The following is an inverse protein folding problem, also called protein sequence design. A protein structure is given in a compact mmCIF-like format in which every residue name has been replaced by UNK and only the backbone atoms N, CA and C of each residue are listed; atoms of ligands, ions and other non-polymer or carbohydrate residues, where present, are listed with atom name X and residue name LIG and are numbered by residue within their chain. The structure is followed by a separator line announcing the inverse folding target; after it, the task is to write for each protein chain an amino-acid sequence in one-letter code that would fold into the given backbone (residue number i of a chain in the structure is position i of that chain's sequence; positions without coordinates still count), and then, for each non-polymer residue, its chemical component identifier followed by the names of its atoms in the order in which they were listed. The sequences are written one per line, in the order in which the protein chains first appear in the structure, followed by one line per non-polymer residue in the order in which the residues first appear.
data_IF_985776565777
#
_entry.id   IF_985776565777
#
_cell.length_a   1.000
_cell.length_b   1.000
_cell.length_c   1.000
_cell.angle_alpha   90.00
_cell.angle_beta   90.00
_cell.angle_gamma   90.00
#
_symmetry.space_group_name_H-M   'P 1'
#
loop_
_entity.id
_entity.type
_entity.pdbx_description
1 polymer ?
#
# COMPACT_ATOMS: atom_id res chain seq x y z
N UNK A 1 16.97 7.74 -16.99
CA UNK A 1 15.53 6.73 -16.50
C UNK A 1 14.23 7.62 -16.64
N UNK A 2 13.72 7.04 -17.25
CA UNK A 2 12.19 7.90 -17.59
C UNK A 2 11.27 7.71 -16.03
N UNK A 3 10.11 8.65 -15.96
CA UNK A 3 9.54 7.94 -14.88
C UNK A 3 8.51 6.65 -14.74
N UNK A 4 8.50 5.93 -15.81
CA UNK A 4 7.63 4.89 -16.22
C UNK A 4 8.62 4.10 -16.53
N UNK A 5 9.98 3.92 -17.01
CA UNK A 5 10.86 3.03 -16.70
C UNK A 5 10.80 2.90 -15.32
N UNK A 6 10.84 3.39 -14.43
CA UNK A 6 11.03 3.74 -12.91
C UNK A 6 9.83 3.06 -12.36
N UNK A 7 9.11 2.88 -12.70
CA UNK A 7 7.72 2.21 -12.10
C UNK A 7 7.84 1.09 -12.37
N UNK A 8 7.87 0.86 -13.39
CA UNK A 8 8.38 -0.40 -14.09
C UNK A 8 9.16 -1.44 -13.72
N UNK A 9 10.15 -0.97 -13.53
CA UNK A 9 11.24 -1.39 -12.81
C UNK A 9 11.05 -2.02 -11.31
N UNK A 10 10.67 -0.90 -10.61
CA UNK A 10 9.92 -1.25 -9.12
C UNK A 10 9.36 -2.14 -9.13
N UNK A 11 8.27 -2.05 -9.68
CA UNK A 11 7.35 -3.24 -9.85
C UNK A 11 7.44 -5.04 -10.07
N UNK A 12 8.06 -4.76 -10.94
CA UNK A 12 9.26 -5.72 -11.85
C UNK A 12 10.18 -6.69 -10.39
N UNK A 13 11.14 -5.77 -9.87
CA UNK A 13 11.81 -6.16 -8.54
C UNK A 13 11.25 -6.61 -7.21
N UNK A 14 10.18 -6.27 -7.59
CA UNK A 14 9.18 -6.62 -6.08
C UNK A 14 8.70 -7.97 -6.07
N UNK A 15 9.09 -8.89 -7.14
CA UNK A 15 8.86 -10.16 -7.02
C UNK A 15 6.97 -10.82 -7.55
N UNK A 16 6.48 -9.72 -6.63
CA UNK A 16 5.08 -9.85 -6.72
C UNK A 16 4.58 -10.50 -7.49
N UNK A 17 3.26 -11.96 -7.58
CA UNK A 17 2.40 -12.78 -8.36
C UNK A 17 1.24 -11.32 -9.13
N UNK A 18 1.32 -9.89 -8.34
CA UNK A 18 0.17 -9.33 -8.98
C UNK A 18 0.86 -8.60 -10.10
N UNK A 19 2.33 -7.92 -10.12
CA UNK A 19 2.93 -8.02 -11.40
C UNK A 19 2.40 -8.74 -12.90
N UNK A 20 2.38 -9.77 -12.68
CA UNK A 20 2.23 -10.59 -13.58
C UNK A 20 0.62 -10.69 -14.44
N UNK A 21 -0.31 -10.31 -13.19
CA UNK A 21 -1.48 -9.79 -13.58
C UNK A 21 -1.49 -9.27 -14.10
N UNK A 22 -1.28 -7.73 -13.79
CA UNK A 22 -1.13 -6.65 -14.38
C UNK A 22 -0.91 -6.55 -16.15
N UNK A 23 0.29 -7.50 -16.59
CA UNK A 23 0.57 -7.62 -17.67
C UNK A 23 -0.57 -8.27 -18.77
N UNK A 24 -1.50 -8.62 -18.41
CA UNK A 24 -2.73 -8.76 -19.06
C UNK A 24 -3.97 -7.72 -19.17
N UNK A 25 -3.57 -6.77 -18.32
CA UNK A 25 -4.54 -5.52 -18.31
C UNK A 25 -4.15 -4.61 -19.81
N UNK A 26 -5.16 -3.71 -20.62
CA UNK A 26 -4.99 -3.01 -21.31
C UNK A 26 -3.99 -1.88 -20.73
N UNK A 27 -2.87 -1.85 -21.90
CA UNK A 27 -2.29 -0.98 -21.67
C UNK A 27 -2.28 0.53 -20.88
N UNK A 28 -3.22 1.57 -20.92
CA UNK A 28 -3.68 2.37 -20.24
C UNK A 28 -3.90 1.99 -18.38
N UNK A 29 -4.54 0.79 -18.38
CA UNK A 29 -4.67 0.42 -17.24
C UNK A 29 -4.09 -0.26 -16.32
N UNK A 30 -3.24 -0.91 -17.19
CA UNK A 30 -2.03 -1.33 -16.70
C UNK A 30 -0.91 -0.46 -16.41
N UNK A 31 -0.85 0.51 -16.78
CA UNK A 31 -0.03 1.75 -16.60
C UNK A 31 0.02 2.72 -15.34
N UNK A 32 -1.59 2.50 -15.10
CA UNK A 32 -2.05 3.19 -14.00
C UNK A 32 -1.82 2.28 -12.74
N UNK A 33 -2.31 1.23 -12.55
CA UNK A 33 -1.60 0.30 -12.26
C UNK A 33 -0.57 -0.04 -11.34
N UNK A 34 0.87 -0.31 -12.45
CA UNK A 34 1.87 -0.36 -12.11
C UNK A 34 2.50 1.14 -11.52
N UNK A 35 2.07 2.10 -11.68
CA UNK A 35 2.35 3.29 -11.26
C UNK A 35 1.91 3.67 -9.38
N UNK A 36 0.63 2.82 -9.50
CA UNK A 36 0.05 2.87 -7.93
C UNK A 36 0.39 2.31 -7.28
N UNK A 37 1.07 0.59 -7.90
CA UNK A 37 1.54 -0.17 -7.43
C UNK A 37 2.98 -0.12 -6.68
N UNK A 38 3.73 0.71 -8.03
CA UNK A 38 5.36 1.33 -7.35
C UNK A 38 5.18 2.43 -6.24
N UNK A 39 4.12 2.94 -5.85
CA UNK A 39 3.62 4.06 -5.03
C UNK A 39 3.56 3.51 -3.63
N UNK A 40 2.94 2.20 -3.87
CA UNK A 40 2.85 1.49 -2.37
C UNK A 40 3.43 0.70 -2.11
N UNK A 41 4.86 0.42 -3.06
CA UNK A 41 6.02 -0.42 -2.91
C UNK A 41 7.17 0.45 -2.22
N UNK A 42 7.10 1.92 -2.55
CA UNK A 42 7.88 2.76 -2.37
C UNK A 42 7.55 3.32 -1.06
N UNK A 43 6.83 3.57 -0.35
CA UNK A 43 6.39 3.84 0.90
C UNK A 43 6.63 2.16 2.09
N UNK A 44 6.08 1.07 1.45
CA UNK A 44 6.16 0.04 2.10
C UNK A 44 7.19 0.02 2.67
N UNK A 45 8.74 -0.20 1.48
CA UNK A 45 9.65 -0.25 1.49
C UNK A 45 10.70 0.54 2.43
N UNK A 46 9.94 1.70 2.92
CA UNK A 46 10.39 2.41 3.50
C UNK A 46 10.37 1.69 5.77
N UNK A 47 9.16 1.16 5.58
CA UNK A 47 9.56 0.49 7.11
C UNK A 47 9.74 -0.92 7.07
N UNK A 48 10.20 -1.68 5.99
CA UNK A 48 10.30 -3.05 6.07
C UNK A 48 11.80 -2.81 5.61
N UNK A 49 12.64 -2.06 5.05
CA UNK A 49 14.12 -2.13 4.87
C UNK A 49 14.93 -1.14 5.63
N UNK A 50 14.44 -0.04 6.65
CA UNK A 50 14.82 1.50 7.12
C UNK A 50 15.10 1.00 8.88
N UNK A 51 15.94 0.15 9.30
CA UNK A 51 16.19 0.45 10.45
C UNK A 51 15.90 0.85 11.67
N UNK A 52 16.60 2.24 11.29
CA UNK A 52 16.33 3.14 12.31
C UNK A 52 14.51 3.99 12.02
N UNK A 53 13.96 3.72 12.96
CA UNK A 53 12.52 4.70 13.40
C UNK A 53 12.63 5.83 12.72
N UNK A 54 13.41 6.49 13.56
CA UNK A 54 13.65 8.50 13.19
C UNK A 54 14.01 8.43 12.00
N UNK A 55 14.86 7.62 11.16
CA UNK A 55 15.14 8.07 9.81
C UNK A 55 14.03 7.47 8.66
N UNK A 56 13.11 6.46 9.18
CA UNK A 56 11.74 5.89 8.36
C UNK A 56 10.94 6.68 8.73
N UNK A 57 10.51 7.53 9.87
CA UNK A 57 9.37 8.37 10.30
C UNK A 57 9.50 9.94 9.22
N UNK A 58 11.31 10.27 9.18
CA UNK A 58 11.73 11.10 8.13
C UNK A 58 10.96 11.01 7.26
N UNK A 59 11.43 9.52 6.26
CA UNK A 59 10.83 9.47 4.90
C UNK A 59 9.25 9.20 4.36
N UNK A 60 8.44 8.94 5.66
CA UNK A 60 7.06 9.01 5.81
C UNK A 60 6.69 10.29 5.62
N UNK A 61 7.20 11.11 6.13
CA UNK A 61 6.99 12.79 6.41
C UNK A 61 7.09 13.43 4.93
N UNK A 62 8.60 13.04 4.35
CA UNK A 62 8.49 13.22 2.79
C UNK A 62 7.63 12.57 2.12
N UNK A 63 7.41 11.83 1.74
CA UNK A 63 6.19 10.99 1.13
C UNK A 63 4.87 12.06 1.31
N UNK A 64 4.45 11.99 2.35
CA UNK A 64 3.46 12.80 2.39
C UNK A 64 3.49 14.38 2.06
N UNK A 65 4.66 15.41 2.00
CA UNK A 65 4.73 16.31 1.77
C UNK A 65 4.88 15.88 0.15
N UNK A 66 5.75 14.80 -0.30
CA UNK A 66 5.63 15.01 -1.94
C UNK A 66 4.16 14.47 -2.66
N UNK A 67 3.28 14.03 -2.19
CA UNK A 67 1.64 13.56 -2.25
C UNK A 67 1.19 15.00 -2.01
N UNK A 68 1.44 15.67 -1.19
CA UNK A 68 0.68 17.06 -1.14
C UNK A 68 0.70 17.97 -2.47
N UNK A 69 2.59 17.90 -2.60
CA UNK A 69 3.50 18.27 -4.07
C UNK A 69 2.25 18.15 -5.03
N UNK A 70 2.75 16.86 -5.10
CA UNK A 70 1.96 16.29 -6.45
C UNK A 70 0.36 16.54 -6.92
N UNK A 71 -0.11 16.45 -5.78
CA UNK A 71 -1.84 17.29 -5.60
C UNK A 71 -2.20 18.51 -6.08
N UNK A 72 -0.44 19.25 -5.62
CA UNK A 72 -0.57 20.95 -5.98
C UNK A 72 0.07 21.23 -7.15
N UNK A 73 0.42 20.14 -8.28
CA UNK A 73 0.89 20.16 -10.06
C UNK A 73 2.59 20.43 -9.86
N UNK A 74 3.05 20.15 -8.43
CA UNK A 74 4.63 19.92 -8.47
C UNK A 74 5.19 18.45 -8.36
N UNK A 75 4.91 17.43 -8.83
CA UNK A 75 5.50 16.17 -8.63
C UNK A 75 6.96 16.61 -9.00
N UNK A 76 7.81 15.72 -7.73
CA UNK A 76 9.27 15.48 -8.34
C UNK A 76 9.65 13.99 -7.94
N UNK A 77 9.08 13.02 -7.34
CA UNK A 77 9.44 11.49 -7.55
C UNK A 77 8.83 11.25 -8.60
N UNK A 78 9.76 9.91 -9.27
CA UNK A 78 9.46 9.77 -10.02
C UNK A 78 8.57 8.87 -10.56
N UNK A 79 7.45 8.08 -9.15
CA UNK A 79 6.69 7.22 -9.39
C UNK A 79 5.63 8.63 -9.13
N UNK A 80 5.60 9.77 -8.39
CA UNK A 80 4.47 10.63 -8.70
C UNK A 80 4.32 11.27 -10.25
N UNK A 81 5.25 11.41 -10.63
CA UNK A 81 5.39 11.90 -12.01
C UNK A 81 4.82 10.89 -13.11
N UNK A 82 4.80 9.70 -13.08
CA UNK A 82 4.35 8.73 -13.51
C UNK A 82 2.70 8.17 -12.82
N UNK A 83 2.42 8.66 -11.71
CA UNK A 83 0.93 8.39 -11.33
C UNK A 83 -0.09 9.62 -11.45
N UNK A 84 0.74 10.92 -11.38
CA UNK A 84 -0.22 11.92 -11.58
C UNK A 84 -1.40 12.65 -12.96
N UNK A 85 -0.19 12.30 -14.21
CA UNK A 85 -1.31 12.20 -15.35
C UNK A 85 -2.16 11.28 -15.52
N UNK A 86 -2.18 10.05 -14.80
CA UNK A 86 -3.24 8.79 -14.90
C UNK A 86 -4.19 9.23 -13.80
N UNK A 87 -4.16 9.77 -12.60
CA UNK A 87 -4.80 9.65 -11.07
C UNK A 87 -6.05 10.38 -11.29
N UNK A 88 -6.28 11.63 -12.05
CA UNK A 88 -8.02 11.76 -12.65
C UNK A 88 -8.60 10.80 -13.19
N UNK A 89 -8.13 9.99 -14.13
CA UNK A 89 -8.61 9.34 -15.54
C UNK A 89 -9.36 8.07 -14.58
N UNK A 90 -8.78 7.60 -13.36
CA UNK A 90 -9.05 6.42 -12.30
C UNK A 90 -9.53 6.45 -11.17
N UNK A 91 -9.61 7.99 -10.94
CA UNK A 91 -10.26 8.78 -9.56
C UNK A 91 -9.52 8.46 -8.37
N UNK A 92 -7.78 8.69 -8.37
CA UNK A 92 -6.75 8.45 -7.99
C UNK A 92 -7.02 9.76 -7.25
N UNK A 93 -7.43 9.93 -5.67
CA UNK A 93 -7.64 10.96 -5.43
C UNK A 93 -6.39 10.95 -3.70
N UNK A 94 -6.17 12.27 -3.61
CA UNK A 94 -5.02 12.44 -2.50
C UNK A 94 -5.16 11.54 -1.24
N UNK A 95 -6.14 11.23 -0.69
CA UNK A 95 -6.97 10.66 0.43
C UNK A 95 -6.32 9.51 -0.02
N UNK A 96 -6.01 9.03 -0.64
CA UNK A 96 -5.66 7.47 -0.92
C UNK A 96 -4.62 7.41 -1.06
N UNK A 97 -3.76 8.06 -1.36
CA UNK A 97 -2.09 8.28 -0.95
C UNK A 97 -2.07 8.34 -0.14
N UNK A 98 -2.58 9.33 0.82
CA UNK A 98 -2.36 9.69 2.45
C UNK A 98 -2.39 8.30 3.06
N UNK A 99 -3.69 7.67 3.16
CA UNK A 99 -3.92 6.39 3.67
C UNK A 99 -3.30 5.78 3.74
N UNK A 100 -2.47 5.07 2.61
CA UNK A 100 -1.47 3.57 2.56
C UNK A 100 -0.04 4.55 3.11
N UNK A 101 0.24 5.64 3.07
CA UNK A 101 1.05 6.47 4.38
C UNK A 101 0.87 6.37 5.60
N UNK A 102 -0.51 6.61 6.12
CA UNK A 102 -1.04 6.54 7.70
C UNK A 102 -0.78 5.48 7.92
N UNK A 103 -1.18 4.02 6.96
CA UNK A 103 -0.71 2.54 7.61
C UNK A 103 0.42 2.17 7.25
N UNK A 104 0.98 2.82 6.93
CA UNK A 104 2.98 2.96 7.34
C UNK A 104 3.37 3.11 8.33
N UNK A 105 2.67 3.94 8.51
CA UNK A 105 2.70 4.84 9.86
C UNK A 105 2.83 4.14 10.96
N UNK A 106 1.80 3.99 11.08
CA UNK A 106 0.85 2.53 11.73
C UNK A 106 1.94 1.49 12.31
N UNK A 107 2.29 1.23 11.53
CA UNK A 107 3.89 -0.44 11.96
C UNK A 107 4.83 0.37 12.36
N UNK A 108 5.05 1.50 11.94
CA UNK A 108 6.23 1.84 12.86
C UNK A 108 5.79 1.97 14.09
N UNK A 109 4.42 2.54 14.70
CA UNK A 109 4.37 3.12 15.95
C UNK A 109 3.57 2.01 16.78
N UNK A 110 3.28 0.97 15.79
CA UNK A 110 2.25 -0.13 16.69
C UNK A 110 2.81 -1.32 16.51
N UNK A 111 3.12 -1.81 18.19
CA UNK A 111 3.57 -3.24 17.71
C UNK A 111 2.70 -4.05 18.36
N UNK A 112 1.38 -3.88 18.42
CA UNK A 112 0.39 -4.67 18.57
C UNK A 112 -1.06 -4.28 18.47
N UNK A 113 -1.79 -4.40 18.00
CA UNK A 113 -3.46 -4.52 18.05
C UNK A 113 -4.27 -5.20 19.50
N UNK A 114 -4.61 -4.39 20.25
CA UNK A 114 -5.62 -5.05 21.56
C UNK A 114 -6.62 -5.31 20.70
N UNK A 115 -7.40 -4.99 20.16
CA UNK A 115 -8.25 -5.57 19.61
C UNK A 115 -8.76 -5.58 17.45
N UNK A 116 -9.66 -6.21 17.56
CA UNK A 116 -9.80 -6.33 16.08
C UNK A 116 -10.31 -5.62 15.24
N UNK A 117 -11.01 -4.43 16.32
CA UNK A 117 -11.30 -3.05 15.28
C UNK A 117 -10.21 -2.22 15.39
N UNK A 118 -9.32 -2.35 15.49
CA UNK A 118 -8.09 -1.36 16.08
C UNK A 118 -7.28 -2.07 14.89
N UNK A 119 -6.96 -3.64 14.21
CA UNK A 119 -6.79 -4.33 13.43
C UNK A 119 -7.13 -4.01 11.68
N UNK A 120 -8.30 -4.10 12.00
CA UNK A 120 -9.30 -3.75 10.28
C UNK A 120 -9.03 -2.64 10.56
N UNK A 121 -8.98 -1.55 11.26
CA UNK A 121 -8.45 0.12 10.96
C UNK A 121 -7.12 0.02 10.00
N UNK A 122 -5.95 -0.83 10.57
CA UNK A 122 -4.49 -0.68 10.08
C UNK A 122 -4.80 -1.62 8.22
N UNK A 123 -5.82 -2.26 8.55
CA UNK A 123 -6.01 -3.34 7.11
C UNK A 123 -6.99 -2.81 6.18
N UNK A 124 -7.80 -1.83 6.93
CA UNK A 124 -7.94 -0.64 5.75
C UNK A 124 -7.64 -0.17 5.23
N UNK A 125 -6.35 0.89 5.80
CA UNK A 125 -5.75 1.71 5.09
C UNK A 125 -4.56 1.44 4.00
N UNK A 126 -3.73 -0.02 4.59
CA UNK A 126 -2.58 -0.80 3.70
C UNK A 126 -3.72 -1.68 2.55
N UNK A 127 -4.74 -1.97 2.75
CA UNK A 127 -5.20 -3.32 1.99
C UNK A 127 -6.68 -2.51 1.51
N UNK A 128 -7.39 -2.11 1.83
CA UNK A 128 -8.79 -1.54 1.22
C UNK A 128 -8.65 -0.53 0.74
N UNK A 129 -8.08 0.26 1.15
CA UNK A 129 -7.94 1.82 0.27
C UNK A 129 -7.39 1.29 -1.13
N UNK A 130 -6.00 0.55 -0.87
CA UNK A 130 -5.76 -0.05 -2.21
C UNK A 130 -6.62 -1.04 -2.97
N UNK A 131 -7.58 -2.04 -2.59
CA UNK A 131 -8.25 -2.48 -3.04
C UNK A 131 -9.11 -1.28 -3.89
N UNK A 132 -9.90 -0.43 -3.32
CA UNK A 132 -10.84 0.34 -3.59
C UNK A 132 -10.07 0.74 -5.07
N UNK A 133 -9.00 1.75 -5.09
CA UNK A 133 -7.82 2.67 -5.96
C UNK A 133 -7.90 1.20 -6.69
N UNK A 134 -7.32 -0.35 -7.00
CA UNK A 134 -7.40 -0.97 -7.82
C UNK A 134 -8.62 -1.40 -8.88
N UNK A 135 -10.03 -1.74 -8.08
CA UNK A 135 -11.60 -1.22 -8.76
C UNK A 135 -11.65 -0.62 -9.19
N UNK A 136 -10.98 0.70 -9.02
CA UNK A 136 -11.58 1.70 -10.16
C UNK A 136 -10.74 1.40 -11.60
N UNK A 137 -9.41 1.44 -11.46
CA UNK A 137 -8.31 1.39 -12.45
C UNK A 137 -8.87 0.47 -13.45
N UNK A 138 -9.34 -1.04 -12.50
CA UNK A 138 -9.93 -2.02 -13.87
C UNK A 138 -11.03 -1.89 -13.82
N UNK A 139 -11.79 -0.68 -13.47
CA UNK A 139 -12.81 0.08 -14.48
C UNK A 139 -14.14 -0.85 -14.00
N UNK A 140 -14.20 -0.93 -12.61
CA UNK A 140 -15.66 -1.25 -12.32
C UNK A 140 -16.50 -0.32 -12.16
N UNK A 141 -17.98 -0.83 -12.33
CA UNK A 141 -18.87 0.08 -13.11
C UNK A 141 -20.08 0.04 -12.23
N UNK A 142 -20.13 -0.60 -10.67
CA UNK A 142 -21.41 -1.33 -9.80
C UNK A 142 -20.79 -0.95 -8.29
N UNK A 143 -21.20 -0.06 -7.88
CA UNK A 143 -20.74 0.55 -6.23
C UNK A 143 -20.47 -0.59 -5.47
N UNK A 144 -21.12 -1.58 -5.46
CA UNK A 144 -20.55 -2.64 -4.88
C UNK A 144 -19.38 -3.58 -5.38
N UNK A 145 -19.30 -3.08 -5.91
CA UNK A 145 -17.25 -3.83 -6.79
C UNK A 145 -16.37 -2.91 -5.51
N UNK A 146 -16.80 -1.60 -5.17
CA UNK A 146 -16.15 -0.95 -4.75
C UNK A 146 -15.70 -1.65 -3.28
N UNK A 147 -17.14 -1.67 -2.67
CA UNK A 147 -17.08 -2.46 -1.21
C UNK A 147 -16.89 -4.19 -1.33
N UNK A 148 -16.78 -4.83 -2.27
CA UNK A 148 -16.79 -6.01 -2.54
C UNK A 148 -14.71 -6.13 -2.64
N UNK A 149 -13.97 -5.10 -3.33
CA UNK A 149 -12.89 -5.01 -3.54
C UNK A 149 -12.50 -4.25 -2.09
N UNK A 150 -12.84 -3.72 -1.42
CA UNK A 150 -12.08 -3.47 -0.02
C UNK A 150 -12.34 -4.44 0.62
N UNK A 151 -13.30 -5.39 0.94
CA UNK A 151 -13.63 -6.28 1.99
C UNK A 151 -12.49 -7.07 1.79
N UNK A 152 -12.12 -7.56 -0.02
CA UNK A 152 -10.98 -8.67 -0.53
C UNK A 152 -10.06 -8.02 -0.18
N UNK A 153 -9.78 -6.47 -0.39
CA UNK A 153 -8.18 -6.67 0.50
C UNK A 153 -7.80 -6.35 1.71
N UNK A 154 -8.89 -6.33 2.53
CA UNK A 154 -9.05 -7.22 4.24
C UNK A 154 -8.54 -8.62 4.46
N UNK A 155 -9.04 -9.37 3.70
CA UNK A 155 -9.34 -10.65 3.58
C UNK A 155 -7.56 -11.41 3.32
N UNK A 156 -7.34 -10.84 2.37
CA UNK A 156 -5.61 -10.50 1.83
C UNK A 156 -4.84 -10.15 2.70
N UNK A 157 -5.00 -8.96 3.66
CA UNK A 157 -4.24 -8.64 4.68
C UNK A 157 -4.32 -9.31 6.05
N UNK A 158 -4.79 -9.87 6.17
CA UNK A 158 -5.53 -10.89 7.53
C UNK A 158 -5.11 -11.78 7.08
N UNK A 159 -4.70 -12.27 6.05
CA UNK A 159 -3.93 -13.63 5.43
C UNK A 159 -2.68 -13.96 5.17
N UNK A 160 -2.10 -12.38 4.99
CA UNK A 160 -0.63 -12.36 4.99
C UNK A 160 -0.56 -12.06 6.44
N UNK A 161 -0.75 -11.56 7.36
CA UNK A 161 -0.69 -11.91 8.92
C UNK A 161 -0.52 -12.70 9.38
N UNK A 162 -1.61 -13.77 9.00
CA UNK A 162 -1.56 -15.21 9.49
C UNK A 162 -0.51 -16.23 8.68
N UNK A 163 0.11 -16.20 7.34
CA UNK A 163 0.95 -16.57 7.05
C UNK A 163 2.33 -16.06 7.40
N UNK A 164 2.79 -15.10 7.74
CA UNK A 164 4.02 -14.45 7.97
C UNK A 164 4.37 -14.49 9.58
N UNK A 165 3.25 -14.90 10.91
CA UNK A 165 3.40 -15.36 12.24
C UNK A 165 4.32 -16.52 11.84
N UNK A 166 4.40 -17.40 11.14
CA UNK A 166 5.18 -18.22 11.06
C UNK A 166 6.74 -17.96 11.05
N UNK A 167 6.73 -17.06 9.77
CA UNK A 167 8.48 -16.33 9.58
C UNK A 167 8.78 -15.33 10.57
N UNK A 168 8.21 -14.70 11.41
CA UNK A 168 8.16 -13.71 12.38
C UNK A 168 8.50 -14.17 13.46
N UNK A 169 7.87 -15.23 14.00
CA UNK A 169 8.15 -16.05 15.32
C UNK A 169 9.25 -16.71 15.42
N UNK A 170 10.03 -16.70 14.08
CA UNK A 170 11.93 -17.27 14.62
C UNK A 170 12.74 -15.94 14.85
N UNK A 171 13.48 -16.16 15.66
CA UNK A 171 14.17 -15.17 16.38
C UNK A 171 14.36 -14.10 16.11
N UNK A 172 14.48 -13.39 15.07
CA UNK A 172 14.91 -12.41 15.00
C UNK A 172 13.60 -10.93 14.66
N UNK A 173 12.35 -11.46 14.82
CA UNK A 173 11.43 -10.79 14.54
C UNK A 173 9.95 -10.37 15.29
N UNK A 174 10.05 -10.43 16.59
CA UNK A 174 9.43 -10.46 17.91
C UNK A 174 8.41 -8.80 17.67
N UNK A 175 8.71 -8.43 16.59
CA UNK A 175 8.30 -7.13 16.54
C UNK A 175 6.62 -6.87 16.34
N UNK A 176 6.24 -7.61 15.33
CA UNK A 176 5.21 -7.41 14.45
C UNK A 176 3.88 -8.61 14.64
N UNK A 177 3.83 -9.68 15.98
CA UNK A 177 2.58 -10.12 15.87
C UNK A 177 2.72 -10.64 17.14
N UNK A 178 1.75 -9.82 18.41
CA UNK A 178 1.04 -10.15 19.23
C UNK A 178 -0.38 -10.24 19.12
N UNK A 179 -1.32 -11.38 18.59
CA UNK A 179 -2.80 -11.10 18.48
C UNK A 179 -2.79 -11.68 19.83
N UNK A 180 -3.78 -10.45 20.77
CA UNK A 180 -4.23 -10.70 21.95
C UNK A 180 -4.92 -12.41 22.35
N UNK A 181 -3.91 -13.32 22.17
CA UNK A 181 -4.76 -14.80 22.92
C UNK A 181 -5.18 -14.54 24.36
N UNK A 182 -6.68 -13.55 24.14
CA UNK A 182 -6.96 -13.77 25.48
C UNK A 182 -7.33 -15.49 25.96
N UNK A 183 -7.02 -15.79 26.82
CA UNK A 183 -6.83 -17.27 27.72
C UNK A 183 -8.37 -16.93 27.85
N UNK A 184 -9.44 -18.13 27.02
CA UNK A 184 -10.75 -18.54 27.92
C UNK A 184 -10.52 -19.38 29.28
N UNK A 185 -10.65 -18.24 30.44
CA UNK A 185 -10.96 -19.18 31.61
C UNK A 185 -12.50 -19.50 31.22
#
# INVERSE_FOLDING_TARGET
MTPQQYVQQKAVASGSSFYYAFLFLPAPRRAAITAFYAFCREVDDVVDEVSDPGVARTKLAWWQAEVTKAYAGQPTHPVMLALMPLATDYGIEQRHLQAVIDGCQMDLEQTRYLDFAGLQGYCHLVAGVVGEVAARIFGQTDPRTTEYAHRLGLAFQLTNIIRDVGEDAMPVSYTHLTLPTTPYV
#
